data_IF_414531046396
#
_entry.id   IF_414531046396
#
_cell.length_a   1.000
_cell.length_b   1.000
_cell.length_c   1.000
_cell.angle_alpha   90.00
_cell.angle_beta   90.00
_cell.angle_gamma   90.00
#
_symmetry.space_group_name_H-M   'P 1'
#
loop_
_entity.id
_entity.type
_entity.pdbx_description
1 polymer ?
#
# COMPACT_ATOMS: atom_id res chain seq x y z
N UNK A 1 -18.14 -2.41 -7.45
CA UNK A 1 -18.19 -3.92 -7.16
C UNK A 1 -17.48 -4.60 -8.95
N UNK A 2 -18.28 -4.48 -9.54
CA UNK A 2 -17.88 -5.79 -10.39
C UNK A 2 -16.83 -5.72 -10.92
N UNK A 3 -15.91 -4.38 -11.17
CA UNK A 3 -14.61 -4.55 -11.19
C UNK A 3 -13.74 -5.00 -10.06
N UNK A 4 -13.89 -5.13 -8.98
CA UNK A 4 -13.20 -5.84 -8.24
C UNK A 4 -13.48 -7.46 -7.91
N UNK A 5 -14.95 -8.06 -8.23
CA UNK A 5 -15.08 -9.30 -9.08
C UNK A 5 -14.73 -9.89 -10.12
N UNK A 6 -14.73 -9.05 -11.03
CA UNK A 6 -13.39 -9.09 -12.22
C UNK A 6 -11.88 -9.77 -11.75
N UNK A 7 -11.29 -8.94 -10.92
CA UNK A 7 -10.16 -8.99 -10.54
C UNK A 7 -9.83 -10.21 -9.86
N UNK A 8 -10.80 -10.72 -8.81
CA UNK A 8 -10.70 -11.63 -8.04
C UNK A 8 -10.57 -13.02 -8.71
N UNK A 9 -11.81 -12.86 -9.83
CA UNK A 9 -11.66 -14.07 -10.69
C UNK A 9 -11.04 -14.31 -11.78
N UNK A 10 -10.64 -13.31 -12.52
CA UNK A 10 -9.20 -13.40 -12.88
C UNK A 10 -7.51 -13.64 -12.20
N UNK A 11 -7.67 -13.29 -10.90
CA UNK A 11 -6.31 -13.54 -10.36
C UNK A 11 -6.71 -15.16 -10.09
N UNK A 12 -7.56 -15.82 -9.56
CA UNK A 12 -7.81 -17.35 -9.18
C UNK A 12 -7.53 -18.18 -10.27
N UNK A 13 -7.85 -17.70 -11.55
CA UNK A 13 -8.19 -17.91 -12.70
C UNK A 13 -6.40 -18.28 -12.88
N UNK A 14 -6.10 -17.17 -12.94
CA UNK A 14 -4.28 -17.02 -12.94
C UNK A 14 -3.09 -18.35 -12.27
N UNK A 15 -3.94 -18.39 -10.67
CA UNK A 15 -3.42 -19.16 -10.17
C UNK A 15 -3.74 -20.91 -10.38
N UNK A 16 -4.72 -21.24 -10.96
CA UNK A 16 -5.30 -22.34 -11.02
C UNK A 16 -4.47 -22.46 -12.52
N UNK A 17 -4.38 -21.66 -13.22
CA UNK A 17 -3.68 -21.94 -14.72
C UNK A 17 -2.08 -22.36 -14.71
N UNK A 18 -1.32 -21.89 -13.57
CA UNK A 18 -0.29 -22.19 -13.34
C UNK A 18 -0.19 -22.79 -11.80
N UNK A 19 -1.11 -23.64 -11.79
CA UNK A 19 -1.20 -24.58 -9.82
C UNK A 19 0.28 -24.98 -9.15
N UNK A 20 0.85 -25.93 -9.99
CA UNK A 20 2.20 -26.06 -9.58
C UNK A 20 3.37 -25.27 -9.44
N UNK A 21 3.37 -24.21 -10.17
CA UNK A 21 4.72 -23.00 -10.02
C UNK A 21 3.87 -22.52 -8.49
N UNK A 22 3.10 -22.00 -8.19
CA UNK A 22 2.56 -21.12 -7.10
C UNK A 22 2.25 -22.24 -5.71
N UNK A 23 2.26 -23.42 -5.87
CA UNK A 23 2.01 -24.06 -4.65
C UNK A 23 3.71 -24.25 -4.00
N UNK A 24 4.48 -24.75 -5.11
CA UNK A 24 5.62 -24.88 -5.02
C UNK A 24 6.53 -23.17 -4.80
N UNK A 25 5.88 -22.21 -4.96
CA UNK A 25 6.44 -20.73 -4.04
C UNK A 25 5.92 -20.73 -2.69
N UNK A 26 4.34 -21.38 -2.95
CA UNK A 26 3.96 -21.45 -1.37
C UNK A 26 4.88 -22.32 -0.23
N UNK A 27 5.08 -23.08 -0.85
CA UNK A 27 5.90 -23.90 0.20
C UNK A 27 7.19 -23.14 0.67
N UNK A 28 7.71 -22.05 0.11
CA UNK A 28 8.73 -21.22 0.15
C UNK A 28 8.61 -19.90 1.05
N UNK A 29 7.21 -19.80 0.84
CA UNK A 29 6.76 -18.73 2.23
C UNK A 29 6.61 -19.69 3.47
N UNK A 30 6.75 -20.78 3.73
CA UNK A 30 5.73 -21.69 4.96
C UNK A 30 6.72 -21.25 6.03
N UNK A 31 7.94 -21.30 5.78
CA UNK A 31 8.51 -20.67 7.33
C UNK A 31 8.04 -19.62 7.89
N UNK A 32 7.83 -18.23 6.76
CA UNK A 32 7.00 -17.13 7.00
C UNK A 32 5.83 -17.52 8.03
N UNK A 33 4.64 -18.39 7.21
CA UNK A 33 3.63 -18.75 7.80
C UNK A 33 3.53 -19.35 9.07
N UNK A 34 4.06 -20.18 9.17
CA UNK A 34 4.93 -20.78 10.62
C UNK A 34 4.81 -19.86 12.08
N UNK A 35 6.08 -18.75 11.41
CA UNK A 35 6.49 -17.64 12.17
C UNK A 35 5.22 -16.86 12.67
N UNK A 36 3.89 -16.65 11.61
CA UNK A 36 3.57 -15.53 12.16
C UNK A 36 2.53 -16.38 13.16
N UNK A 37 2.26 -17.63 12.84
CA UNK A 37 0.87 -18.47 13.40
C UNK A 37 1.39 -18.79 15.21
N UNK A 38 2.73 -18.84 15.10
CA UNK A 38 3.39 -19.13 16.48
C UNK A 38 3.20 -18.04 17.06
N UNK A 39 3.59 -16.64 16.33
CA UNK A 39 4.02 -15.75 17.34
C UNK A 39 2.84 -14.78 17.75
N UNK A 40 1.57 -15.24 17.11
CA UNK A 40 0.22 -14.80 17.54
C UNK A 40 -0.67 -15.89 18.69
N UNK A 41 -0.18 -17.03 18.55
CA UNK A 41 0.09 -17.66 20.26
C UNK A 41 0.67 -17.47 21.14
N UNK A 42 2.40 -16.80 21.18
CA UNK A 42 2.68 -16.36 22.07
C UNK A 42 2.62 -15.05 22.82
N UNK A 43 1.92 -15.73 24.07
CA UNK A 43 1.75 -15.24 25.14
C UNK A 43 2.39 -13.98 25.56
N UNK A 44 2.40 -12.50 26.00
CA UNK A 44 3.09 -11.39 26.15
C UNK A 44 4.00 -11.80 27.72
N UNK A 45 3.37 -12.74 28.11
CA UNK A 45 4.06 -12.81 29.78
C UNK A 45 5.66 -13.93 29.51
N UNK A 46 5.88 -14.26 28.82
CA UNK A 46 7.15 -15.42 28.32
C UNK A 46 8.34 -14.18 28.00
N UNK A 47 8.24 -12.69 27.73
CA UNK A 47 8.88 -11.79 27.58
C UNK A 47 9.42 -10.85 28.43
N UNK A 48 10.34 -11.17 28.50
CA UNK A 48 10.96 -9.35 29.37
C UNK A 48 10.24 -7.91 28.90
N UNK A 49 9.88 -8.11 27.64
CA UNK A 49 9.54 -6.99 26.70
C UNK A 49 8.00 -6.46 27.97
N UNK A 50 6.89 -6.70 28.20
CA UNK A 50 5.81 -6.40 29.09
C UNK A 50 6.26 -5.56 29.91
N UNK A 51 7.50 -6.29 30.81
CA UNK A 51 7.61 -5.70 32.00
C UNK A 51 8.77 -4.37 31.71
N UNK A 52 9.49 -4.17 30.98
CA UNK A 52 9.86 -3.56 30.47
C UNK A 52 9.54 -2.36 29.68
N UNK A 53 8.20 -2.50 29.62
CA UNK A 53 7.76 -1.61 28.62
C UNK A 53 6.90 -0.89 29.59
N UNK A 54 6.02 -1.66 30.61
CA UNK A 54 5.42 -0.89 31.70
C UNK A 54 6.64 -0.21 32.67
N UNK A 55 7.44 -0.40 32.65
CA UNK A 55 8.26 0.34 33.43
C UNK A 55 8.73 1.83 32.63
N UNK A 56 8.88 1.65 31.44
CA UNK A 56 9.10 2.97 30.65
C UNK A 56 8.07 3.66 30.26
N UNK A 57 6.77 3.00 30.72
CA UNK A 57 5.64 4.31 30.19
C UNK A 57 5.25 4.64 32.17
N UNK A 58 5.25 3.65 33.26
CA UNK A 58 5.35 4.50 34.44
C UNK A 58 6.68 5.74 34.54
N UNK A 59 7.97 5.72 33.96
CA UNK A 59 8.79 6.75 34.09
C UNK A 59 8.46 7.69 33.11
N UNK A 60 7.64 7.57 32.16
CA UNK A 60 6.94 8.66 31.20
C UNK A 60 5.81 8.99 32.04
N UNK A 61 5.50 8.99 32.99
CA UNK A 61 4.26 9.30 34.15
C UNK A 61 2.94 9.03 33.46
N UNK A 62 3.31 8.29 32.97
CA UNK A 62 1.21 7.22 32.45
C UNK A 62 1.02 6.97 33.89
N UNK A 63 -0.47 7.18 33.55
CA UNK A 63 -1.68 6.70 35.10
C UNK A 63 -1.38 5.28 34.85
N UNK A 64 -0.93 4.55 36.20
CA UNK A 64 -0.51 2.83 35.73
C UNK A 64 -1.71 2.28 36.12
N UNK A 65 -2.62 2.66 36.09
CA UNK A 65 -4.09 2.30 36.86
C UNK A 65 -5.12 2.54 35.66
N UNK A 66 -5.16 2.37 34.98
CA UNK A 66 -6.02 3.21 33.62
C UNK A 66 -6.01 1.86 32.66
N UNK A 67 -7.33 1.36 32.68
CA UNK A 67 -8.07 0.20 32.16
C UNK A 67 -7.33 0.21 30.38
N UNK A 68 -7.19 1.51 29.92
CA UNK A 68 -6.78 1.97 28.69
C UNK A 68 -5.17 1.77 28.21
N UNK A 69 -4.23 2.01 28.95
CA UNK A 69 -2.87 1.61 29.36
C UNK A 69 -2.71 -0.32 29.44
N UNK A 70 -2.91 -0.26 30.23
CA UNK A 70 -2.84 -1.95 30.11
C UNK A 70 -3.19 -2.51 29.04
N UNK A 71 -4.67 -2.56 28.67
CA UNK A 71 -4.46 -2.56 27.34
C UNK A 71 -3.77 -2.55 25.89
N UNK A 72 -3.25 -1.23 25.76
CA UNK A 72 -2.23 -0.76 25.16
C UNK A 72 -0.93 -1.26 25.54
N UNK A 73 -0.27 -1.37 26.77
CA UNK A 73 0.90 -1.92 26.82
C UNK A 73 0.74 -3.56 26.49
N UNK A 74 -0.24 -4.35 26.79
CA UNK A 74 -0.44 -5.90 26.15
C UNK A 74 -0.04 -5.68 24.79
N UNK A 75 -1.03 -4.69 23.80
CA UNK A 75 -1.11 -4.75 22.56
C UNK A 75 0.19 -4.34 21.90
N UNK A 76 0.89 -3.40 22.50
CA UNK A 76 1.77 -2.60 21.51
C UNK A 76 2.70 -4.02 22.24
N UNK A 77 3.98 -4.55 23.20
CA UNK A 77 4.31 -5.66 23.71
C UNK A 77 4.44 -6.75 22.69
N UNK A 78 3.33 -7.13 22.67
CA UNK A 78 2.35 -8.37 21.70
C UNK A 78 3.15 -8.00 20.15
N UNK A 79 3.08 -6.69 20.00
CA UNK A 79 3.24 -6.26 18.35
C UNK A 79 4.69 -6.06 18.11
N UNK A 80 5.45 -6.01 19.24
CA UNK A 80 6.55 -5.71 19.17
C UNK A 80 7.51 -7.05 19.24
N UNK A 81 6.84 -8.31 20.27
CA UNK A 81 7.58 -9.26 20.08
C UNK A 81 7.33 -10.27 19.14
N UNK A 82 5.87 -9.91 18.48
CA UNK A 82 5.72 -10.57 17.16
C UNK A 82 6.75 -10.03 16.06
N UNK A 83 6.41 -8.84 16.06
CA UNK A 83 7.45 -8.28 14.88
C UNK A 83 9.43 -8.46 15.00
N UNK A 84 9.79 -8.95 16.15
CA UNK A 84 10.66 -9.39 16.03
C UNK A 84 11.18 -11.18 15.61
N UNK A 85 9.61 -11.54 15.97
CA UNK A 85 10.18 -13.33 15.48
C UNK A 85 10.04 -13.17 14.29
N UNK A 86 8.91 -12.07 13.67
CA UNK A 86 8.73 -12.38 12.40
C UNK A 86 9.52 -12.04 10.83
N UNK A 87 9.92 -11.02 11.68
CA UNK A 87 11.00 -9.55 10.70
C UNK A 87 11.77 -10.75 9.98
N UNK A 88 12.96 -11.60 10.66
CA UNK A 88 13.78 -12.55 9.96
C UNK A 88 13.08 -12.95 8.53
N UNK A 89 12.03 -13.73 9.03
CA UNK A 89 11.52 -14.76 7.91
C UNK A 89 10.31 -14.17 6.69
N UNK A 90 9.89 -12.88 7.40
CA UNK A 90 9.87 -11.69 6.53
C UNK A 90 10.23 -11.46 5.34
N UNK A 91 11.60 -10.78 5.16
CA UNK A 91 12.81 -10.32 4.82
C UNK A 91 13.29 -11.53 4.25
N UNK A 92 13.65 -12.61 4.49
CA UNK A 92 13.89 -13.72 3.65
C UNK A 92 13.31 -14.24 2.68
N UNK A 93 12.18 -15.43 3.56
CA UNK A 93 11.06 -16.42 2.60
C UNK A 93 10.03 -15.71 2.27
N UNK A 94 9.40 -14.56 2.52
CA UNK A 94 8.20 -14.24 2.02
C UNK A 94 8.86 -13.37 0.66
N UNK A 95 9.66 -12.56 0.98
CA UNK A 95 10.35 -11.60 0.30
C UNK A 95 11.19 -12.38 -1.11
N UNK A 96 11.16 -13.26 -1.26
CA UNK A 96 12.04 -14.32 -2.41
C UNK A 96 10.72 -15.06 -2.68
N UNK A 97 9.62 -15.53 -2.05
CA UNK A 97 8.20 -15.66 -2.96
C UNK A 97 7.67 -15.27 -3.64
N UNK A 98 7.35 -13.45 -2.47
CA UNK A 98 6.90 -12.56 -3.89
C UNK A 98 7.59 -12.06 -4.74
N UNK A 99 9.22 -12.08 -4.68
CA UNK A 99 9.64 -12.05 -6.02
C UNK A 99 9.58 -12.64 -7.01
N UNK A 100 9.22 -14.10 -6.98
CA UNK A 100 9.22 -15.12 -7.66
C UNK A 100 7.97 -15.30 -8.22
N UNK A 101 7.08 -14.66 -7.86
CA UNK A 101 5.42 -14.16 -8.47
C UNK A 101 5.32 -12.96 -9.20
N UNK A 102 6.49 -12.22 -8.50
CA UNK A 102 6.34 -10.88 -9.30
C UNK A 102 6.96 -11.80 -11.13
N UNK A 103 8.36 -11.83 -10.77
CA UNK A 103 8.69 -12.39 -11.76
C UNK A 103 8.14 -13.40 -12.66
N UNK A 104 7.44 -13.89 -12.40
CA UNK A 104 6.47 -14.71 -13.57
C UNK A 104 5.42 -14.01 -14.17
N UNK A 105 5.16 -12.88 -13.38
CA UNK A 105 4.30 -11.90 -14.24
C UNK A 105 5.08 -10.94 -15.07
N UNK A 106 6.03 -11.32 -14.82
CA UNK A 106 7.01 -10.10 -15.81
C UNK A 106 7.46 -10.81 -16.82
N UNK A 107 7.62 -11.81 -16.96
CA UNK A 107 8.25 -12.46 -18.25
C UNK A 107 7.28 -12.65 -19.50
N UNK A 108 5.77 -11.98 -19.81
CA UNK A 108 4.94 -11.81 -20.24
C UNK A 108 5.70 -10.59 -21.42
N UNK A 109 6.85 -9.36 -20.34
CA UNK A 109 6.39 -8.28 -21.91
C UNK A 109 7.98 -7.77 -21.86
N UNK A 110 8.90 -8.52 -21.37
CA UNK A 110 10.01 -7.68 -21.04
C UNK A 110 11.27 -8.93 -21.40
N UNK A 111 12.90 -8.70 -22.12
CA UNK A 111 13.90 -9.60 -21.68
C UNK A 111 13.56 -10.37 -20.03
N UNK A 112 13.98 -11.51 -20.21
CA UNK A 112 13.72 -11.92 -18.75
C UNK A 112 14.65 -10.89 -17.59
N UNK A 113 14.29 -10.31 -16.44
CA UNK A 113 14.80 -9.52 -15.72
C UNK A 113 15.33 -10.55 -14.38
N UNK A 114 16.56 -10.41 -14.12
CA UNK A 114 17.19 -11.40 -13.39
C UNK A 114 16.81 -11.18 -11.99
N UNK A 115 16.09 -12.31 -11.31
CA UNK A 115 15.84 -12.66 -9.99
C UNK A 115 16.25 -11.79 -8.96
N UNK A 116 17.40 -11.64 -8.99
CA UNK A 116 18.69 -10.70 -7.95
C UNK A 116 17.94 -8.82 -7.94
N UNK A 117 18.11 -8.67 -9.21
CA UNK A 117 17.58 -7.33 -9.59
C UNK A 117 16.07 -7.02 -9.18
N UNK A 118 15.07 -8.17 -9.08
CA UNK A 118 13.98 -8.50 -8.65
C UNK A 118 13.81 -7.64 -7.27
N UNK A 119 14.78 -9.33 -6.37
CA UNK A 119 14.67 -9.33 -5.07
C UNK A 119 15.34 -7.90 -4.69
N UNK A 120 16.39 -7.20 -5.17
CA UNK A 120 17.00 -5.99 -4.65
C UNK A 120 16.13 -5.00 -4.36
N UNK A 121 15.38 -4.81 -5.69
CA UNK A 121 14.57 -3.52 -5.49
C UNK A 121 13.72 -3.64 -4.47
N UNK A 122 12.71 -5.08 -4.39
CA UNK A 122 11.29 -5.27 -3.48
C UNK A 122 11.94 -5.08 -2.02
N UNK A 123 13.46 -5.91 -2.15
CA UNK A 123 14.16 -5.79 -0.28
C UNK A 123 13.98 -4.10 0.22
N UNK A 124 14.95 -3.73 -0.74
CA UNK A 124 14.97 -2.06 -0.44
C UNK A 124 13.34 -1.24 0.27
N UNK A 125 12.85 -1.25 -1.16
CA UNK A 125 11.33 -1.48 -0.93
C UNK A 125 10.71 -1.34 0.47
N UNK A 126 10.69 -2.92 1.03
CA UNK A 126 10.50 -3.17 2.34
C UNK A 126 10.68 -2.87 3.45
N UNK A 127 12.15 -2.19 3.34
CA UNK A 127 12.78 -2.01 4.50
C UNK A 127 12.27 0.04 4.74
N UNK A 128 11.71 0.25 3.32
CA UNK A 128 10.75 1.82 3.62
C UNK A 128 9.45 1.43 4.29
N UNK A 129 9.22 0.24 3.78
CA UNK A 129 7.48 0.31 3.85
C UNK A 129 7.50 -0.32 5.80
N UNK A 130 8.65 -0.55 6.11
CA UNK A 130 8.23 -1.36 7.30
C UNK A 130 8.30 -0.05 8.24
N UNK A 131 9.82 1.12 7.87
CA UNK A 131 9.43 2.22 8.86
C UNK A 131 8.63 3.11 8.38
N UNK A 132 7.36 2.83 7.46
CA UNK A 132 6.35 3.77 7.33
C UNK A 132 5.47 3.20 8.18
N UNK A 133 5.17 1.98 7.91
CA UNK A 133 4.13 1.16 8.91
C UNK A 133 5.25 1.69 10.96
N UNK A 134 5.84 1.64 11.00
CA UNK A 134 6.43 1.63 12.20
C UNK A 134 6.20 3.60 12.67
N UNK A 135 6.68 4.19 11.76
CA UNK A 135 5.96 5.28 11.72
C UNK A 135 4.32 5.95 11.68
N UNK A 136 3.80 5.16 10.95
CA UNK A 136 1.98 5.49 10.86
C UNK A 136 1.89 5.07 12.18
N UNK A 137 1.82 4.10 12.95
CA UNK A 137 1.28 3.31 14.30
C UNK A 137 2.10 4.23 15.78
N UNK A 138 3.62 4.49 15.39
CA UNK A 138 3.83 5.45 16.35
C UNK A 138 3.08 7.10 16.14
N UNK A 139 3.06 7.61 14.92
CA UNK A 139 1.82 8.77 15.16
C UNK A 139 0.54 8.60 15.88
N UNK A 140 -0.12 7.60 14.68
CA UNK A 140 -1.27 6.56 15.65
C UNK A 140 -1.47 6.68 17.23
N UNK A 141 -0.35 6.05 17.26
CA UNK A 141 -0.34 5.93 18.89
C UNK A 141 -1.04 7.29 20.01
N UNK A 142 0.30 8.37 19.47
CA UNK A 142 0.59 9.74 20.05
C UNK A 142 -0.77 10.61 19.61
N UNK A 143 -0.89 10.65 18.60
CA UNK A 143 -2.74 11.34 18.50
C UNK A 143 -3.92 10.99 19.22
N UNK A 144 -3.95 9.71 19.14
CA UNK A 144 -4.97 9.18 20.07
C UNK A 144 -4.63 8.95 21.55
N UNK A 145 -3.13 9.37 21.68
CA UNK A 145 -2.69 9.76 23.57
C UNK A 145 -3.35 11.05 24.12
N UNK A 146 -2.77 12.03 22.92
CA UNK A 146 -3.14 13.23 23.28
C UNK A 146 -4.69 14.45 22.93
N UNK A 147 -5.70 12.81 21.95
CA UNK A 147 -6.89 12.82 21.87
C UNK A 147 -7.26 11.99 23.65
N UNK A 148 -6.93 11.23 23.85
CA UNK A 148 -7.19 10.48 25.45
C UNK A 148 -7.48 11.95 26.32
N UNK A 149 -6.07 12.47 26.49
CA UNK A 149 -5.72 13.23 27.53
C UNK A 149 -6.55 14.61 27.28
N UNK A 150 -6.64 15.28 26.57
CA UNK A 150 -7.70 16.40 26.06
C UNK A 150 -8.99 15.96 26.31
N UNK A 151 -9.94 14.89 25.89
CA UNK A 151 -11.38 14.17 26.59
C UNK A 151 -11.72 14.12 27.41
N UNK A 152 -11.03 13.39 28.42
CA UNK A 152 -11.27 12.66 29.78
C UNK A 152 -11.31 14.51 30.71
N UNK A 153 -11.26 15.36 30.46
CA UNK A 153 -11.77 16.71 30.72
C UNK A 153 -13.22 16.97 30.53
N UNK A 154 -13.51 16.42 29.41
CA UNK A 154 -15.29 16.39 28.48
C UNK A 154 -15.83 15.65 29.16
N UNK A 155 -15.73 15.00 30.17
CA UNK A 155 -16.57 13.77 30.80
C UNK A 155 -17.71 12.75 29.91
N UNK A 156 -16.58 12.45 28.86
CA UNK A 156 -17.07 11.44 27.37
C UNK A 156 -17.20 9.92 28.32
N UNK A 157 -18.05 8.96 27.93
CA UNK A 157 -17.66 7.55 28.02
C UNK A 157 -16.41 7.03 27.32
N UNK A 158 -15.73 7.06 28.10
CA UNK A 158 -13.67 6.27 27.60
C UNK A 158 -13.98 5.27 26.80
N UNK A 159 -15.33 4.31 26.69
CA UNK A 159 -15.71 3.14 26.01
C UNK A 159 -16.17 3.38 24.29
N UNK A 160 -16.78 4.85 24.36
CA UNK A 160 -16.99 5.16 23.08
C UNK A 160 -15.74 6.15 22.47
N UNK A 161 -14.86 7.04 23.17
CA UNK A 161 -13.35 6.90 22.64
C UNK A 161 -12.93 6.16 21.98
N UNK A 162 -13.03 5.23 22.87
CA UNK A 162 -11.69 3.64 22.60
C UNK A 162 -12.53 2.84 21.21
N UNK A 163 -13.88 3.09 21.02
CA UNK A 163 -14.62 2.33 20.34
C UNK A 163 -13.92 3.44 18.41
N UNK A 164 -14.32 4.68 18.68
CA UNK A 164 -13.81 5.73 17.69
C UNK A 164 -12.66 5.66 17.36
N UNK A 165 -11.97 5.66 18.41
CA UNK A 165 -10.03 5.63 18.39
C UNK A 165 -9.58 4.45 17.03
N UNK A 166 -10.07 2.69 17.56
CA UNK A 166 -9.83 1.93 17.47
C UNK A 166 -10.20 2.20 16.06
N UNK A 167 -11.69 2.24 15.35
CA UNK A 167 -12.07 2.60 14.47
C UNK A 167 -11.16 3.91 13.21
N UNK A 168 -11.08 4.37 13.93
CA UNK A 168 -9.93 5.73 12.99
C UNK A 168 -8.56 5.00 12.79
N UNK A 169 -7.85 4.77 14.09
CA UNK A 169 -6.51 3.55 13.93
C UNK A 169 -6.71 2.61 12.78
N UNK A 170 -7.81 1.35 12.46
CA UNK A 170 -7.94 0.42 11.46
C UNK A 170 -7.87 1.08 10.07
N UNK A 171 -8.45 2.42 10.34
CA UNK A 171 -8.65 3.04 8.53
C UNK A 171 -7.24 3.71 8.27
N UNK A 172 -6.29 3.98 9.13
CA UNK A 172 -5.27 4.64 8.91
C UNK A 172 -4.30 3.32 8.82
N UNK A 173 -4.08 2.77 9.64
CA UNK A 173 -3.34 1.14 8.79
C UNK A 173 -3.81 0.63 7.83
N UNK A 174 -4.77 0.16 7.95
CA UNK A 174 -5.26 -0.29 6.70
C UNK A 174 -5.33 0.44 4.99
N UNK A 175 -5.11 1.47 5.56
CA UNK A 175 -4.90 1.91 3.79
C UNK A 175 -3.14 2.51 3.63
N UNK A 176 -2.39 2.58 4.76
CA UNK A 176 -1.29 2.31 4.79
C UNK A 176 -0.37 1.04 4.44
N UNK A 177 -0.84 -0.10 4.62
CA UNK A 177 -0.75 -1.54 4.38
C UNK A 177 -1.11 -1.64 3.07
N UNK A 178 -1.87 -1.06 2.47
CA UNK A 178 -2.31 -1.38 1.06
C UNK A 178 -1.70 -0.42 0.13
N UNK A 179 -1.24 0.50 0.38
CA UNK A 179 0.01 1.26 -0.02
C UNK A 179 1.40 0.74 -0.12
N UNK A 180 1.32 0.18 0.70
CA UNK A 180 2.94 -0.67 1.35
C UNK A 180 3.13 -1.79 0.09
N UNK A 181 2.14 -2.54 -0.05
CA UNK A 181 1.87 -3.86 -0.29
C UNK A 181 1.87 -3.31 -2.04
N UNK A 182 1.38 -2.24 -2.24
CA UNK A 182 1.38 -2.26 -4.07
C UNK A 182 2.16 -1.58 -4.01
N UNK A 183 3.04 -0.83 -2.98
CA UNK A 183 4.78 -0.20 -3.66
C UNK A 183 5.59 -1.07 -4.17
N UNK A 184 5.48 -2.28 -2.93
CA UNK A 184 6.31 -3.13 -3.26
C UNK A 184 6.29 -4.53 -5.13
N UNK A 185 4.72 -4.48 -5.05
CA UNK A 185 4.70 -4.81 -6.50
C UNK A 185 4.98 -3.99 -7.56
N UNK A 186 5.36 -2.47 -7.24
CA UNK A 186 5.41 -1.85 -8.18
C UNK A 186 6.72 -1.91 -8.18
N UNK A 187 7.36 -1.73 -7.12
CA UNK A 187 8.80 -1.67 -6.93
C UNK A 187 9.93 -2.77 -7.93
N UNK A 188 8.92 -4.27 -7.57
CA UNK A 188 9.12 -5.46 -8.75
C UNK A 188 9.48 -5.76 -9.76
N UNK A 189 7.98 -4.79 -10.45
CA UNK A 189 7.56 -4.56 -11.62
C UNK A 189 8.33 -3.77 -12.69
N UNK A 190 8.49 -2.71 -11.74
CA UNK A 190 9.36 -1.00 -12.58
C UNK A 190 10.81 -1.65 -11.92
N UNK A 191 11.28 -2.51 -11.84
CA UNK A 191 12.48 -2.28 -10.97
C UNK A 191 13.44 -1.05 -10.40
N UNK A 192 12.13 -0.62 -9.41
CA UNK A 192 12.71 0.73 -9.03
C UNK A 192 12.52 0.55 -7.69
N UNK A 193 13.55 0.60 -6.87
CA UNK A 193 13.56 0.26 -5.56
C UNK A 193 13.18 1.60 -4.93
N UNK A 194 12.86 1.60 -3.34
CA UNK A 194 13.11 1.98 -2.35
C UNK A 194 11.57 3.18 -2.45
N UNK A 195 11.85 4.17 -1.39
CA UNK A 195 11.15 5.73 -0.96
C UNK A 195 9.90 6.17 -2.45
N UNK A 196 10.81 6.11 -3.89
CA UNK A 196 10.36 6.36 -5.18
C UNK A 196 9.19 6.19 -5.15
N UNK A 197 8.94 4.15 -5.29
CA UNK A 197 8.27 3.11 -5.16
C UNK A 197 6.65 3.68 -5.04
N UNK A 198 7.14 3.95 -3.70
CA UNK A 198 5.89 3.96 -2.42
C UNK A 198 5.48 5.58 -2.80
N UNK A 199 5.93 6.28 -3.21
CA UNK A 199 5.26 7.56 -3.71
C UNK A 199 4.39 7.41 -4.68
N UNK A 200 5.32 6.77 -5.87
CA UNK A 200 4.05 6.51 -7.13
C UNK A 200 3.11 5.34 -6.84
N UNK A 201 3.37 4.46 -5.78
CA UNK A 201 2.10 3.70 -5.45
C UNK A 201 1.03 4.49 -4.57
N UNK A 202 1.21 5.51 -4.11
CA UNK A 202 0.37 6.64 -3.58
C UNK A 202 -0.30 7.25 -4.74
N UNK A 203 0.12 7.81 -5.63
CA UNK A 203 -0.13 8.63 -6.73
C UNK A 203 -1.16 7.57 -7.82
N UNK A 204 -0.81 6.07 -7.88
CA UNK A 204 -1.40 5.40 -8.58
C UNK A 204 -2.52 5.26 -8.17
N UNK A 205 -2.66 4.67 -6.80
CA UNK A 205 -4.04 4.51 -5.44
C UNK A 205 -5.15 5.22 -5.63
N UNK A 206 -4.43 6.77 -5.65
CA UNK A 206 -5.48 7.65 -5.60
C UNK A 206 -6.40 8.02 -6.54
N UNK A 207 -7.72 7.73 -6.28
CA UNK A 207 -9.24 7.67 -7.04
C UNK A 207 -9.44 6.59 -7.39
N UNK A 208 -8.91 5.08 -6.49
CA UNK A 208 -8.77 3.93 -6.87
C UNK A 208 -9.05 3.05 -5.58
N UNK A 209 -9.01 3.58 -4.47
CA UNK A 209 -8.56 3.36 -3.11
C UNK A 209 -9.60 2.28 -2.51
N UNK A 210 -11.09 2.84 -3.29
CA UNK A 210 -12.37 1.97 -2.30
C UNK A 210 -12.23 0.65 -3.03
N UNK A 211 -11.50 0.45 -4.31
CA UNK A 211 -11.53 -1.28 -5.11
C UNK A 211 -10.33 -1.69 -4.32
N UNK A 212 -9.20 -0.54 -4.10
CA UNK A 212 -8.20 -1.48 -3.03
C UNK A 212 -8.53 -2.24 -2.27
N UNK A 213 -9.18 -1.01 -1.44
CA UNK A 213 -9.63 -2.09 -0.12
C UNK A 213 -10.71 -3.01 0.03
N UNK A 214 -11.30 -3.32 -0.91
CA UNK A 214 -12.57 -4.05 -1.38
C UNK A 214 -12.23 -4.89 -1.64
N UNK A 215 -10.57 -4.92 -2.66
CA UNK A 215 -10.11 -6.35 -2.24
C UNK A 215 -9.28 -6.61 -1.41
N UNK A 216 -8.39 -5.86 -0.60
CA UNK A 216 -8.06 -6.29 -0.01
C UNK A 216 -9.11 -7.37 1.48
N UNK A 217 -9.95 -6.64 2.21
CA UNK A 217 -10.94 -6.82 2.66
C UNK A 217 -10.86 -8.97 2.75
N UNK A 218 -11.48 -9.74 1.68
CA UNK A 218 -11.99 -10.63 1.67
C UNK A 218 -10.81 -11.53 1.97
N UNK A 219 -9.27 -11.06 1.88
CA UNK A 219 -8.51 -11.78 1.74
C UNK A 219 -7.65 -11.86 2.97
N UNK A 220 -7.67 -10.31 4.23
CA UNK A 220 -7.49 -10.47 5.25
C UNK A 220 -8.50 -11.22 6.08
N UNK A 221 -9.96 -11.06 5.74
CA UNK A 221 -10.21 -11.62 6.06
C UNK A 221 -10.51 -13.37 6.25
N UNK A 222 -10.16 -13.91 5.42
CA UNK A 222 -9.57 -15.52 5.01
C UNK A 222 -8.17 -15.32 5.61
N UNK A 223 -7.47 -14.36 5.85
CA UNK A 223 -6.06 -15.04 6.74
C UNK A 223 -6.27 -14.76 8.10
N UNK A 224 -7.52 -14.04 8.38
CA UNK A 224 -7.77 -14.31 9.94
C UNK A 224 -8.74 -15.43 10.21
N UNK A 225 -9.07 -16.26 9.48
CA UNK A 225 -9.89 -17.14 9.62
C UNK A 225 -8.88 -18.38 9.62
N UNK A 226 -7.90 -18.38 9.01
CA UNK A 226 -6.84 -19.74 9.41
C UNK A 226 -6.10 -19.32 10.86
N UNK A 227 -5.72 -18.03 10.56
CA UNK A 227 -5.32 -17.60 12.47
C UNK A 227 -5.80 -17.97 13.31
N UNK A 228 -7.58 -17.57 13.25
CA UNK A 228 -8.68 -18.42 14.53
C UNK A 228 -8.46 -20.07 14.52
N UNK A 229 -8.61 -20.67 13.00
CA UNK A 229 -8.34 -21.81 13.30
C UNK A 229 -7.28 -22.73 13.83
N UNK A 230 -6.32 -21.86 13.32
CA UNK A 230 -4.57 -22.34 13.71
C UNK A 230 -4.81 -22.55 15.68
N UNK A 231 -5.66 -21.09 16.34
CA UNK A 231 -5.11 -21.00 17.68
C UNK A 231 -6.48 -21.65 18.38
N UNK A 232 -7.82 -22.13 17.70
CA UNK A 232 -8.77 -22.69 17.98
C UNK A 232 -8.07 -24.59 18.09
N UNK A 233 -7.41 -25.07 17.28
CA UNK A 233 -7.33 -26.17 16.98
C UNK A 233 -6.11 -26.90 16.66
N UNK A 234 -4.88 -26.24 17.19
CA UNK A 234 -3.62 -26.10 17.67
C UNK A 234 -3.50 -26.15 19.11
N UNK A 235 -3.49 -24.56 19.47
CA UNK A 235 -3.38 -23.73 20.53
C UNK A 235 -3.77 -24.23 21.83
N UNK A 236 -5.00 -24.06 21.62
CA UNK A 236 -6.23 -24.79 22.43
C UNK A 236 -6.44 -26.09 23.18
N UNK A 237 -5.93 -27.02 21.86
CA UNK A 237 -6.06 -28.47 21.95
C UNK A 237 -4.16 -28.89 22.67
N UNK A 238 -3.28 -27.88 22.40
CA UNK A 238 -1.96 -27.67 23.41
C UNK A 238 -2.42 -27.63 24.99
N UNK A 239 -3.08 -26.61 25.00
CA UNK A 239 -3.43 -26.12 26.55
C UNK A 239 -4.31 -27.20 27.20
N UNK A 240 -5.70 -27.98 26.56
CA UNK A 240 -6.02 -28.55 27.38
C UNK A 240 -5.40 -29.84 27.81
N UNK A 241 -4.74 -30.19 26.61
CA UNK A 241 -4.07 -31.84 26.55
C UNK A 241 -3.65 -32.02 27.81
N UNK A 242 -2.67 -30.81 28.83
CA UNK A 242 -1.84 -31.03 29.85
C UNK A 242 -0.85 -31.95 29.58
N UNK A 243 -0.67 -32.71 28.74
CA UNK A 243 0.89 -33.49 28.24
C UNK A 243 1.99 -32.88 27.61
N UNK A 244 3.13 -32.64 28.06
CA UNK A 244 4.32 -32.05 27.77
C UNK A 244 4.79 -32.46 26.26
N UNK A 245 4.19 -33.38 25.63
CA UNK A 245 4.28 -33.77 24.68
C UNK A 245 3.52 -33.67 23.04
N UNK A 246 4.18 -32.93 22.24
CA UNK A 246 3.15 -32.25 21.26
C UNK A 246 2.60 -33.32 20.23
N UNK A 247 2.00 -33.85 19.96
CA UNK A 247 1.64 -35.70 19.33
C UNK A 247 2.02 -35.23 17.61
N UNK A 248 2.58 -35.89 17.27
CA UNK A 248 2.70 -35.91 15.78
C UNK A 248 1.61 -35.30 15.03
N UNK A 249 0.21 -35.88 15.22
CA UNK A 249 -0.71 -35.49 14.60
C UNK A 249 -1.17 -34.23 14.55
N UNK A 250 -0.65 -33.54 15.92
CA UNK A 250 -1.11 -31.80 16.22
C UNK A 250 -0.18 -31.33 15.66
N UNK A 251 1.12 -31.53 15.22
CA UNK A 251 1.90 -31.33 14.38
C UNK A 251 2.03 -30.73 12.71
N UNK A 252 1.55 -32.08 12.49
CA UNK A 252 1.14 -32.22 10.96
C UNK A 252 -0.07 -31.20 10.63
N UNK A 253 -1.31 -31.26 11.19
CA UNK A 253 -2.58 -30.34 11.54
C UNK A 253 -1.87 -28.86 11.23
N UNK A 254 -1.00 -28.75 12.36
CA UNK A 254 -0.57 -27.03 12.00
C UNK A 254 0.26 -26.78 11.20
N UNK A 255 0.76 -27.97 10.45
CA UNK A 255 2.05 -27.32 9.15
C UNK A 255 1.00 -27.23 8.13
N UNK A 256 -0.30 -28.37 7.91
CA UNK A 256 -1.38 -28.22 6.72
C UNK A 256 -1.97 -26.48 7.25
N UNK A 257 -2.06 -25.97 8.29
CA UNK A 257 -2.87 -24.99 8.74
C UNK A 257 -2.33 -23.59 8.03
N UNK A 258 -0.39 -24.06 8.26
CA UNK A 258 0.36 -23.02 7.78
C UNK A 258 0.71 -22.83 6.69
N UNK A 259 0.34 -23.93 5.60
CA UNK A 259 0.73 -24.15 4.35
C UNK A 259 -0.27 -23.64 3.42
N UNK A 260 -2.05 -23.75 4.01
CA UNK A 260 -2.84 -23.07 3.51
C UNK A 260 -2.83 -21.50 3.96
N UNK A 261 -2.25 -21.23 4.68
CA UNK A 261 -1.79 -19.45 5.26
C UNK A 261 -1.03 -19.39 3.93
N UNK A 262 -0.12 -19.83 3.69
CA UNK A 262 0.95 -19.52 2.60
C UNK A 262 0.12 -19.64 1.07
N UNK A 263 -0.46 -20.38 0.74
CA UNK A 263 -1.18 -19.96 0.00
C UNK A 263 -2.09 -18.92 -0.74
N UNK A 264 -2.96 -18.79 0.39
CA UNK A 264 -3.44 -17.32 0.98
C UNK A 264 -2.87 -16.02 0.64
N UNK A 265 -1.33 -16.14 0.94
CA UNK A 265 -0.39 -14.93 0.60
C UNK A 265 -0.22 -14.85 -0.89
N UNK A 266 0.21 -16.15 -1.34
CA UNK A 266 0.58 -16.41 -2.83
C UNK A 266 -0.95 -15.49 -3.32
N UNK A 267 -2.05 -16.05 -3.18
CA UNK A 267 -3.35 -15.54 -4.21
C UNK A 267 -3.46 -13.99 -3.51
N UNK A 268 -2.62 -13.35 -2.55
CA UNK A 268 -2.52 -11.83 -2.36
C UNK A 268 -2.01 -11.65 -3.37
N UNK A 269 -0.52 -11.97 -3.35
CA UNK A 269 0.31 -11.20 -4.02
C UNK A 269 0.38 -11.12 -5.51
N UNK A 270 -0.98 -12.52 -5.99
CA UNK A 270 -1.03 -12.30 -7.22
C UNK A 270 -2.29 -11.25 -7.29
N UNK A 271 -3.39 -11.19 -6.58
CA UNK A 271 -4.51 -9.98 -6.57
C UNK A 271 -4.03 -8.59 -6.60
N UNK A 272 -2.95 -8.48 -6.17
CA UNK A 272 -2.38 -7.37 -5.91
C UNK A 272 -1.92 -7.20 -7.33
N UNK A 273 -0.73 -8.13 -8.33
CA UNK A 273 -0.21 -7.94 -9.37
C UNK A 273 -1.24 -7.75 -10.51
N UNK A 274 -2.45 -8.30 -10.38
CA UNK A 274 -3.46 -8.17 -11.37
C UNK A 274 -4.22 -6.43 -11.31
N UNK A 275 -4.12 -6.64 -9.86
CA UNK A 275 -4.75 -5.06 -9.49
C UNK A 275 -3.91 -3.95 -9.57
N UNK A 276 -2.47 -3.90 -9.70
CA UNK A 276 -1.12 -3.16 -10.00
C UNK A 276 -1.65 -2.95 -11.51
N UNK A 277 -1.61 -4.17 -12.54
CA UNK A 277 -1.29 -3.97 -13.93
C UNK A 277 -3.13 -3.13 -14.32
N UNK A 278 -4.05 -3.19 -13.87
CA UNK A 278 -5.01 -2.65 -14.13
C UNK A 278 -5.23 -1.04 -13.92
N UNK A 279 -4.23 -0.69 -12.95
CA UNK A 279 -4.40 0.62 -12.48
C UNK A 279 -3.00 1.23 -13.53
N UNK A 280 -2.54 0.72 -13.96
CA UNK A 280 -1.32 0.88 -14.93
C UNK A 280 -1.72 1.31 -16.32
N UNK A 281 -2.46 0.60 -16.35
CA UNK A 281 -3.46 0.57 -17.93
C UNK A 281 -4.10 1.96 -17.72
N UNK A 282 -5.15 2.34 -16.24
CA UNK A 282 -5.63 3.10 -16.61
C UNK A 282 -5.20 4.64 -16.25
N UNK A 283 -3.92 4.27 -15.61
CA UNK A 283 -3.11 5.73 -15.52
C UNK A 283 -2.34 6.02 -16.75
N UNK A 284 -2.13 5.04 -17.37
CA UNK A 284 -1.63 5.70 -19.20
C UNK A 284 -2.46 5.83 -19.71
N UNK A 285 -3.79 5.80 -19.95
CA UNK A 285 -4.84 6.42 -20.75
C UNK A 285 -4.88 7.20 -20.19
N UNK A 286 -4.86 8.16 -18.28
CA UNK A 286 -5.56 9.30 -18.25
C UNK A 286 -4.17 10.32 -18.73
N UNK A 287 -2.88 9.47 -18.41
CA UNK A 287 -2.01 10.65 -19.00
C UNK A 287 -1.59 11.18 -20.22
N UNK A 288 -2.23 9.97 -21.33
CA UNK A 288 -2.12 10.35 -22.72
C UNK A 288 -3.02 10.96 -22.80
N UNK A 289 -4.50 11.54 -22.35
CA UNK A 289 -5.49 12.17 -22.43
C UNK A 289 -4.95 13.47 -21.84
N UNK A 290 -4.31 13.58 -20.74
CA UNK A 290 -3.60 14.95 -20.24
C UNK A 290 -2.69 15.26 -21.24
N UNK A 291 -2.08 14.84 -21.87
CA UNK A 291 -0.79 14.70 -23.11
C UNK A 291 -1.44 14.99 -24.06
N UNK A 292 -2.44 14.41 -24.86
CA UNK A 292 -3.37 15.40 -25.67
C UNK A 292 -3.85 16.31 -25.75
N UNK A 293 -4.38 16.75 -24.59
CA UNK A 293 -5.29 18.24 -24.15
C UNK A 293 -4.03 19.03 -23.98
N UNK A 294 -2.96 19.01 -23.12
CA UNK A 294 -2.10 20.40 -23.33
C UNK A 294 -1.32 20.39 -24.85
N UNK A 295 -1.26 19.45 -25.34
CA UNK A 295 -1.17 20.02 -27.00
C UNK A 295 -1.74 20.56 -27.58
N UNK A 296 -3.23 20.17 -27.79
CA UNK A 296 -4.68 20.63 -28.28
C UNK A 296 -4.12 22.77 -27.58
N UNK A 297 -4.18 22.83 -26.22
CA UNK A 297 -4.17 24.17 -25.68
C UNK A 297 -2.97 24.73 -26.56
N UNK A 298 -1.65 23.99 -26.48
CA UNK A 298 -0.21 24.78 -26.88
C UNK A 298 -0.78 25.13 -28.66
N UNK A 299 -1.45 24.02 -29.30
CA UNK A 299 -1.96 24.59 -30.68
C UNK A 299 -3.06 25.99 -30.77
N UNK A 300 -3.71 25.65 -30.58
CA UNK A 300 -4.95 27.04 -29.78
C UNK A 300 -4.12 28.30 -29.26
N UNK A 301 -3.35 28.35 -28.69
CA UNK A 301 -2.64 29.15 -28.12
C UNK A 301 -1.21 29.74 -29.51
N UNK A 302 -1.18 28.88 -30.22
CA UNK A 302 -0.45 29.08 -30.90
C UNK A 302 -1.32 30.00 -32.39
N UNK A 303 -2.03 29.39 -32.58
CA UNK A 303 -3.23 29.68 -33.67
C UNK A 303 -3.45 31.48 -33.33
N UNK A 304 -3.71 31.29 -32.06
CA UNK A 304 -4.10 32.82 -31.82
C UNK A 304 -3.25 33.99 -32.00
N UNK A 305 -2.13 33.41 -31.60
CA UNK A 305 -0.63 34.51 -31.40
C UNK A 305 -0.49 34.83 -33.01
N UNK A 306 -0.43 33.68 -33.79
CA UNK A 306 -0.46 34.49 -35.19
C UNK A 306 -1.37 35.17 -35.82
N UNK A 307 -2.85 34.77 -35.37
CA UNK A 307 -3.53 35.74 -36.00
C UNK A 307 -3.69 36.98 -35.40
N UNK A 308 -3.18 37.32 -34.07
CA UNK A 308 -2.65 38.41 -33.34
C UNK A 308 -1.89 39.10 -34.35
N UNK A 309 -0.77 38.70 -34.68
CA UNK A 309 0.39 39.33 -35.34
C UNK A 309 -0.05 39.53 -36.44
N UNK A 310 -0.68 38.42 -37.52
CA UNK A 310 -1.75 38.61 -38.98
C UNK A 310 -2.23 40.40 -38.65
N UNK A 311 -3.29 40.12 -37.41
CA UNK A 311 -4.14 41.72 -37.41
C UNK A 311 -3.31 42.45 -37.15
N UNK A 312 -2.20 42.73 -36.17
CA UNK A 312 -1.26 43.82 -35.82
C UNK A 312 -0.43 44.35 -37.50
N UNK A 313 -0.07 43.55 -38.33
CA UNK A 313 0.30 43.50 -39.49
C UNK A 313 -0.50 44.63 -40.44
N UNK A 314 -1.58 44.41 -40.36
CA UNK A 314 -2.86 43.87 -41.63
C UNK A 314 -3.25 45.83 -40.98
N UNK A 315 -3.17 46.06 -39.53
CA UNK A 315 -3.45 47.72 -38.99
C UNK A 315 -2.47 48.57 -39.37
N UNK A 316 -0.97 47.96 -39.13
CA UNK A 316 0.22 48.66 -39.80
C UNK A 316 -0.26 49.00 -41.08
N UNK A 317 -0.70 48.05 -42.11
CA UNK A 317 -0.47 48.40 -43.56
C UNK A 317 -1.96 49.56 -43.47
N UNK A 318 -2.60 48.89 -43.29
CA UNK A 318 -3.66 49.84 -43.60
C UNK A 318 -3.36 51.89 -42.55
N UNK A 319 -3.03 51.87 -41.27
CA UNK A 319 -2.09 53.10 -40.80
C UNK A 319 -1.36 53.61 -42.05
N UNK A 320 -0.39 52.73 -42.93
CA UNK A 320 0.58 53.26 -43.77
C UNK A 320 -0.32 54.14 -45.08
N UNK A 321 -1.09 53.06 -45.58
CA UNK A 321 -2.66 53.46 -46.73
C UNK A 321 -2.79 54.96 -46.35
N UNK A 322 -3.38 54.81 -44.91
CA UNK A 322 -4.43 56.45 -44.57
C UNK A 322 -2.83 57.68 -44.69
N UNK A 323 -1.93 57.08 -44.22
CA UNK A 323 -1.12 58.76 -44.45
C UNK A 323 -0.40 58.72 -45.52
N UNK A 324 -0.36 57.72 -46.64
CA UNK A 324 0.11 57.93 -48.03
C UNK A 324 -1.08 58.70 -49.02
N UNK A 325 -2.60 58.99 -48.54
CA UNK A 325 -3.36 59.10 -49.19
C UNK A 325 -3.51 60.61 -48.43
N UNK A 326 -3.22 61.09 -47.23
CA UNK A 326 -2.88 62.08 -46.92
C UNK A 326 -1.69 63.16 -47.39
N UNK A 327 -0.87 62.34 -47.20
CA UNK A 327 0.42 62.82 -48.17
C UNK A 327 0.41 63.71 -49.84
N UNK A 328 -0.89 62.66 -50.13
CA UNK A 328 -1.53 63.21 -51.69
C UNK A 328 -2.45 63.83 -52.04
N UNK A 329 -3.06 64.07 -50.76
CA UNK A 329 -4.01 65.03 -50.92
C UNK A 329 -3.36 66.50 -50.35
N UNK A 330 -2.75 66.29 -49.69
CA UNK A 330 -1.74 67.15 -49.71
C UNK A 330 -0.67 68.51 -50.60
N UNK A 331 -0.31 67.64 -51.33
CA UNK A 331 0.62 67.57 -52.68
C UNK A 331 -0.25 68.29 -53.76
N UNK A 332 -1.86 67.62 -53.92
CA UNK A 332 -2.57 67.89 -55.02
C UNK A 332 -3.12 69.24 -54.32
N UNK A 333 -3.13 69.51 -53.18
CA UNK A 333 -4.28 71.17 -53.21
C UNK A 333 -2.69 72.48 -52.97
N UNK A 334 -1.57 71.84 -52.98
CA UNK A 334 -0.23 72.82 -53.21
C UNK A 334 -0.39 73.57 -54.53
N UNK A 335 -0.70 72.57 -55.75
CA UNK A 335 -0.74 72.87 -57.42
C UNK A 335 -1.64 73.68 -57.17
N UNK A 336 -2.59 74.34 -56.87
CA UNK A 336 -3.94 75.12 -56.90
C UNK A 336 -4.16 76.51 -56.59
N UNK A 337 -2.97 77.00 -56.61
CA UNK A 337 -2.44 78.52 -55.84
C UNK A 337 -1.77 79.59 -56.27
#
# INVERSE_FOLDING_TARGET
MESTIKIIRKSIHTFLLHYHYFTSTAFLALPFSISILISCSLLPDSLSIHSRLRSLFDAAGFPPESEFFSILNLRLSQTISSSILVLPFSLSFLLIAKAIVIQSFNTLHHPIPSLTGIFNSIFQTQIWNTLIIISANATCFWVLFIAFNCLENLHIPSLLFTIIGGIVYSIVITNAMITCNLALILSGMEMSGGFISILKACVMIRGRTSIALSLSIPVNMALAGIEFLFQFRVIKAYSDSGVSQLGSSMVLEGLFIAYLYSILIIIDVIIGCVFFKSCKIAYDRNRNAADEEAGRIIEEEAELGENELINSHLDLIHLVYSLQTEYKTMYTSSDSV
#
